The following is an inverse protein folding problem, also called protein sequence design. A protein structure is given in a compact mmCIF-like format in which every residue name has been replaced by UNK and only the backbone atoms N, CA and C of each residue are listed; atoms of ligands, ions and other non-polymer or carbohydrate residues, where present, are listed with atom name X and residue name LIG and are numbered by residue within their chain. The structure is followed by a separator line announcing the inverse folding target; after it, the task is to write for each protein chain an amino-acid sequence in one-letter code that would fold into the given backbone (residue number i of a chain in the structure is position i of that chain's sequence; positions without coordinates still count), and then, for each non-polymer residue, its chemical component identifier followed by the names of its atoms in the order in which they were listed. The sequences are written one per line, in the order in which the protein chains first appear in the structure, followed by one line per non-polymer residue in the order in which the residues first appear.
data_IF_641842768162
#
_entry.id   IF_641842768162
#
_cell.length_a   1.000
_cell.length_b   1.000
_cell.length_c   1.000
_cell.angle_alpha   90.00
_cell.angle_beta   90.00
_cell.angle_gamma   90.00
#
_symmetry.space_group_name_H-M   'P 1'
#
loop_
_entity.id
_entity.type
_entity.pdbx_description
1 polymer ?
#
# COMPACT_ATOMS: atom_id res chain seq x y z
N UNK A 1 17.17 4.84 -10.28
CA UNK A 1 17.94 3.89 -10.70
C UNK A 1 18.32 2.78 -9.65
N UNK A 2 18.70 3.62 -8.39
CA UNK A 2 18.76 2.32 -7.35
C UNK A 2 18.08 1.09 -6.85
N UNK A 3 16.60 1.03 -7.60
CA UNK A 3 15.89 0.34 -7.35
C UNK A 3 15.41 -1.26 -8.43
N UNK A 4 16.59 -0.80 -9.40
CA UNK A 4 16.75 -1.87 -10.69
C UNK A 4 17.50 -3.38 -9.65
N UNK A 5 16.11 -4.58 -10.09
CA UNK A 5 16.36 -5.75 -9.91
C UNK A 5 16.37 -6.19 -8.40
N UNK A 6 15.85 -5.11 -7.58
CA UNK A 6 15.40 -4.96 -6.19
C UNK A 6 14.31 -6.04 -5.78
N UNK A 7 14.36 -6.79 -4.54
CA UNK A 7 13.14 -7.57 -4.53
C UNK A 7 12.40 -6.57 -4.14
N UNK A 8 10.77 -6.90 -4.52
CA UNK A 8 9.84 -6.03 -4.12
C UNK A 8 8.79 -6.53 -3.77
N UNK A 9 7.80 -6.36 -2.84
CA UNK A 9 6.56 -6.72 -2.17
C UNK A 9 5.43 -5.47 -2.45
N UNK A 10 4.14 -6.22 -3.13
CA UNK A 10 3.71 -4.84 -3.71
C UNK A 10 1.68 -4.94 -2.36
N UNK A 11 1.60 -4.29 -1.78
CA UNK A 11 0.04 -3.90 -1.05
C UNK A 11 -0.15 -2.96 -1.90
N UNK A 12 -1.89 -3.78 -2.20
CA UNK A 12 -3.39 -3.16 -3.44
C UNK A 12 -4.21 -2.28 -2.26
N UNK A 13 -4.62 -1.73 -2.34
CA UNK A 13 -5.73 -0.77 -1.98
C UNK A 13 -6.20 -0.32 -2.88
N UNK A 14 -7.51 -0.81 -3.07
CA UNK A 14 -8.33 -0.31 -4.61
C UNK A 14 -9.51 0.34 -4.36
N UNK A 15 -9.87 1.58 -4.44
CA UNK A 15 -10.94 2.58 -4.33
C UNK A 15 -11.60 2.38 -5.73
N UNK A 16 -12.64 2.33 -5.70
CA UNK A 16 -13.29 2.90 -7.04
C UNK A 16 -14.01 4.03 -7.05
N UNK A 17 -14.22 4.80 -6.00
CA UNK A 17 -14.91 6.51 -6.29
C UNK A 17 -14.02 7.41 -5.59
N UNK A 18 -14.35 7.83 -4.45
CA UNK A 18 -13.29 8.84 -3.87
C UNK A 18 -12.37 8.71 -3.44
N UNK A 19 -12.25 7.49 -2.94
CA UNK A 19 -11.00 7.49 -1.51
C UNK A 19 -10.07 7.40 -2.44
N UNK A 20 -8.38 7.69 -1.42
CA UNK A 20 -7.34 7.34 -2.16
C UNK A 20 -7.69 5.45 -2.77
N UNK A 21 -7.08 5.35 -4.40
CA UNK A 21 -6.62 4.06 -4.19
C UNK A 21 -4.50 4.11 -4.24
N UNK A 22 -4.45 3.33 -3.61
CA UNK A 22 -3.10 3.19 -2.92
C UNK A 22 -2.51 1.62 -3.57
N UNK A 23 -1.10 2.10 -4.58
CA UNK A 23 -0.09 1.07 -4.50
C UNK A 23 0.95 1.41 -3.53
N UNK A 24 0.82 0.67 -2.41
CA UNK A 24 2.25 0.28 -1.18
C UNK A 24 3.48 -0.55 -1.80
N UNK A 25 4.63 -0.21 -2.10
CA UNK A 25 5.55 -0.97 -2.39
C UNK A 25 6.58 -0.79 -1.15
N UNK A 26 7.38 -2.14 -0.80
CA UNK A 26 8.61 -2.71 0.18
C UNK A 26 9.58 -3.33 -0.66
N UNK A 27 10.56 -2.77 -0.06
CA UNK A 27 11.75 -3.26 -0.51
C UNK A 27 12.51 -3.26 0.66
N UNK A 28 13.00 -4.47 0.71
CA UNK A 28 14.49 -5.32 1.79
C UNK A 28 15.25 -4.19 1.43
N UNK A 29 16.03 -4.08 2.71
CA UNK A 29 17.48 -3.39 2.35
C UNK A 29 18.40 -4.31 3.39
N UNK A 30 19.78 -3.56 2.91
CA UNK A 30 20.26 -4.55 3.73
C UNK A 30 20.89 -4.82 4.47
N UNK A 31 20.60 -4.30 5.46
CA UNK A 31 20.75 -3.61 7.16
C UNK A 31 19.68 -4.77 7.41
N UNK A 32 18.89 -5.28 6.87
CA UNK A 32 17.81 -6.06 7.80
C UNK A 32 16.86 -4.86 7.84
N UNK A 33 16.60 -3.69 7.49
CA UNK A 33 15.39 -2.68 7.34
C UNK A 33 14.79 -2.83 5.96
N UNK A 34 13.76 -1.87 6.07
CA UNK A 34 12.71 -2.07 4.48
C UNK A 34 12.82 -0.58 3.89
N UNK A 35 12.84 -0.12 3.43
CA UNK A 35 12.25 1.33 2.17
C UNK A 35 10.82 0.63 1.90
N UNK A 36 10.20 2.21 2.17
CA UNK A 36 8.68 2.11 1.50
C UNK A 36 8.65 3.14 0.43
N UNK A 37 7.55 2.86 -0.33
CA UNK A 37 7.03 4.02 -1.32
C UNK A 37 5.81 3.93 -1.82
N UNK A 38 4.72 4.63 -1.82
CA UNK A 38 3.62 4.90 -1.70
C UNK A 38 3.30 5.75 -3.22
N UNK A 39 2.50 4.75 -4.11
CA UNK A 39 1.98 5.69 -5.39
C UNK A 39 0.45 5.53 -5.21
N UNK A 40 -0.20 6.98 -5.03
CA UNK A 40 -1.66 7.26 -5.04
C UNK A 40 -2.59 7.95 -6.03
N UNK A 41 -3.46 7.17 -6.06
CA UNK A 41 -4.26 7.87 -7.35
C UNK A 41 -5.84 8.01 -6.92
N UNK A 42 -6.34 9.43 -7.51
CA UNK A 42 -7.63 9.87 -7.47
C UNK A 42 -8.20 9.96 -8.62
N UNK A 43 -9.65 10.57 -9.04
CA UNK A 43 -10.12 10.64 -9.83
C UNK A 43 -10.16 11.91 -10.13
N UNK A 44 -9.97 12.60 -11.78
CA UNK A 44 -9.76 13.93 -11.44
C UNK A 44 -11.04 14.75 -11.17
N UNK A 45 -11.98 14.14 -11.15
CA UNK A 45 -13.51 15.29 -10.07
C UNK A 45 -13.40 15.58 -9.17
N UNK A 46 -12.33 14.28 -8.22
CA UNK A 46 -12.75 14.27 -6.88
C UNK A 46 -11.54 15.98 -6.93
N UNK A 47 -10.85 16.32 -7.46
CA UNK A 47 -9.84 17.60 -7.02
C UNK A 47 -10.82 18.86 -7.15
N UNK A 48 -11.73 19.10 -7.93
CA UNK A 48 -13.16 20.09 -7.84
C UNK A 48 -13.96 19.68 -7.30
N UNK A 49 -14.32 18.50 -6.99
CA UNK A 49 -15.35 18.44 -5.87
C UNK A 49 -15.74 19.55 -4.88
N UNK A 50 -16.49 20.27 -4.86
CA UNK A 50 -16.57 21.43 -3.22
C UNK A 50 -17.37 20.42 -1.79
N UNK A 51 -18.01 19.18 -2.61
CA UNK A 51 -18.33 18.01 -0.97
C UNK A 51 -16.59 17.90 -0.21
N UNK A 52 -15.74 16.86 -1.35
CA UNK A 52 -14.33 16.75 -0.79
C UNK A 52 -13.47 18.10 -0.34
N UNK A 53 -13.64 17.86 1.04
CA UNK A 53 -12.68 18.75 2.32
C UNK A 53 -11.30 18.80 2.12
N UNK A 54 -11.36 17.62 1.48
CA UNK A 54 -9.33 16.75 0.64
C UNK A 54 -9.07 17.92 -0.50
N UNK A 55 -9.54 18.85 -1.12
CA UNK A 55 -9.50 18.68 -2.73
C UNK A 55 -7.91 19.75 -2.58
N UNK A 56 -8.30 20.84 -1.79
CA UNK A 56 -7.09 22.06 -1.84
C UNK A 56 -5.75 21.08 -1.35
N UNK A 57 -5.39 19.96 -0.53
CA UNK A 57 -4.04 19.47 -0.13
C UNK A 57 -3.82 18.39 -1.72
N UNK A 58 -4.99 18.02 -2.05
CA UNK A 58 -4.95 16.57 -3.29
C UNK A 58 -4.17 17.28 -4.46
N UNK A 59 -5.18 18.99 -4.85
CA UNK A 59 -4.20 19.33 -5.99
C UNK A 59 -2.53 20.07 -5.44
N UNK A 60 -2.57 20.37 -4.04
CA UNK A 60 -1.25 20.47 -3.68
C UNK A 60 0.12 19.41 -4.10
N UNK A 61 -0.43 18.18 -3.72
CA UNK A 61 0.12 17.05 -4.15
C UNK A 61 0.38 16.63 -5.13
N UNK A 62 -1.03 16.77 -5.78
CA UNK A 62 -0.94 16.41 -7.60
C UNK A 62 0.33 17.76 -8.51
N UNK A 63 0.37 18.61 -8.16
CA UNK A 63 1.09 19.79 -8.82
C UNK A 63 2.44 19.16 -7.82
N UNK A 64 2.82 18.82 -6.93
CA UNK A 64 4.36 18.14 -6.21
C UNK A 64 4.50 16.65 -7.34
N UNK A 65 3.41 15.95 -8.19
CA UNK A 65 3.89 14.96 -8.30
C UNK A 65 3.71 13.71 -7.33
N UNK A 66 3.15 13.84 -5.91
CA UNK A 66 3.03 13.84 -5.10
C UNK A 66 1.34 12.47 -5.17
N UNK A 67 0.50 12.70 -5.57
CA UNK A 67 -0.58 12.10 -6.29
C UNK A 67 -1.01 12.34 -7.35
N UNK A 68 -1.19 11.00 -7.98
CA UNK A 68 -1.97 10.85 -9.47
C UNK A 68 -2.95 11.00 -9.43
N UNK A 69 -3.53 11.63 -10.64
CA UNK A 69 -4.79 11.75 -11.20
C UNK A 69 -5.30 10.38 -12.21
N UNK A 70 -6.60 9.94 -12.21
CA UNK A 70 -7.32 9.15 -13.63
C UNK A 70 -8.08 9.90 -14.12
N UNK A 71 -8.61 9.93 -15.60
CA UNK A 71 -9.39 10.50 -15.92
C UNK A 71 -11.02 10.27 -15.90
N UNK A 72 -11.87 11.39 -15.70
CA UNK A 72 -12.78 11.12 -15.20
C UNK A 72 -13.72 10.97 -13.74
N UNK A 73 -14.60 10.27 -13.36
CA UNK A 73 -15.53 10.42 -12.22
C UNK A 73 -14.86 8.96 -11.35
N UNK A 74 -14.27 8.35 -11.77
CA UNK A 74 -14.38 6.95 -11.32
C UNK A 74 -12.45 6.66 -11.22
N UNK A 75 -11.93 6.12 -10.47
CA UNK A 75 -10.60 5.65 -10.79
C UNK A 75 -10.46 4.50 -11.94
N UNK A 76 -9.79 5.10 -12.98
CA UNK A 76 -8.98 3.90 -14.00
C UNK A 76 -8.18 2.79 -13.41
N UNK A 77 -8.35 1.84 -13.35
CA UNK A 77 -7.50 1.16 -12.93
C UNK A 77 -6.34 -0.01 -14.19
N UNK A 78 -7.05 0.68 -15.62
CA UNK A 78 -5.64 0.35 -16.24
C UNK A 78 -4.84 1.69 -16.02
N UNK A 79 -4.25 2.66 -15.51
CA UNK A 79 -3.38 3.43 -14.83
C UNK A 79 -2.89 2.21 -13.81
N UNK A 80 -3.34 2.18 -13.07
CA UNK A 80 -3.00 1.48 -11.97
C UNK A 80 -1.89 -0.13 -12.27
N UNK A 81 -2.78 -0.44 -13.75
CA UNK A 81 -2.17 -1.88 -13.73
C UNK A 81 -0.97 -1.51 -14.46
N UNK A 82 -0.95 -0.63 -15.26
CA UNK A 82 0.35 -0.03 -16.25
C UNK A 82 1.71 0.43 -15.16
N UNK A 83 1.15 0.63 -14.18
CA UNK A 83 2.13 1.23 -13.02
C UNK A 83 2.85 -0.08 -12.42
N UNK A 84 1.86 -0.75 -12.43
CA UNK A 84 2.20 -2.14 -11.56
C UNK A 84 3.31 -3.49 -12.73
N UNK A 85 3.02 -3.31 -13.73
CA UNK A 85 3.55 -3.76 -15.11
C UNK A 85 4.94 -2.77 -15.15
N UNK A 86 5.06 -1.44 -15.01
CA UNK A 86 6.45 -1.03 -14.86
C UNK A 86 7.38 -1.18 -13.78
N UNK A 87 6.69 -1.76 -12.78
CA UNK A 87 7.33 -1.90 -11.43
C UNK A 87 7.95 -3.42 -11.66
N UNK A 88 6.99 -4.40 -12.14
CA UNK A 88 7.33 -5.50 -12.45
C UNK A 88 8.60 -5.89 -13.17
N UNK A 89 8.39 -4.89 -14.56
CA UNK A 89 9.74 -4.29 -15.73
C UNK A 89 11.06 -4.40 -14.78
N UNK A 90 11.34 -3.21 -14.19
CA UNK A 90 12.39 -3.08 -13.14
C UNK A 90 12.64 -3.58 -11.90
N UNK A 91 11.63 -4.07 -10.87
CA UNK A 91 11.85 -5.03 -10.33
C UNK A 91 11.55 -6.61 -9.90
N UNK A 92 12.14 -7.23 -9.32
CA UNK A 92 11.56 -8.81 -8.94
C UNK A 92 10.84 -8.44 -7.78
N UNK A 93 9.07 -8.19 -8.55
CA UNK A 93 7.79 -8.27 -7.77
C UNK A 93 8.01 -10.17 -7.67
N UNK A 94 7.67 -10.34 -5.83
CA UNK A 94 7.63 -11.51 -5.06
C UNK A 94 5.54 -11.95 -5.19
N UNK A 95 5.10 -11.15 -4.77
CA UNK A 95 3.87 -11.03 -4.58
C UNK A 95 2.87 -9.53 -4.42
N UNK A 96 1.22 -9.56 -4.81
CA UNK A 96 0.82 -8.61 -4.80
C UNK A 96 -0.07 -8.93 -4.00
N UNK A 97 -0.15 -8.47 -2.84
CA UNK A 97 -1.21 -8.73 -1.57
C UNK A 97 -2.56 -7.55 -2.33
N UNK A 98 -3.61 -7.66 -2.22
CA UNK A 98 -4.77 -7.08 -2.08
C UNK A 98 -5.69 -7.05 -1.22
N UNK A 99 -6.87 -6.02 -1.28
CA UNK A 99 -7.78 -6.23 -0.83
C UNK A 99 -9.12 -6.94 -1.23
N UNK A 100 -10.21 -8.03 -1.49
CA UNK A 100 -10.60 -8.80 -1.88
C UNK A 100 -11.63 -8.09 -2.71
N UNK A 101 -12.04 -7.26 -2.09
CA UNK A 101 -13.85 -6.59 -2.27
C UNK A 101 -13.86 -5.86 -3.24
N UNK A 102 -12.57 -5.20 -4.16
CA UNK A 102 -12.61 -4.39 -5.38
C UNK A 102 -11.71 -4.31 -6.49
N UNK A 103 -11.47 -5.80 -6.26
CA UNK A 103 -10.09 -6.38 -7.21
C UNK A 103 -10.14 -7.32 -8.21
N UNK A 104 -11.71 -7.26 -8.25
CA UNK A 104 -11.45 -9.16 -9.42
C UNK A 104 -11.03 -8.60 -11.20
N UNK A 105 -10.77 -7.60 -11.60
CA UNK A 105 -10.41 -7.61 -12.53
C UNK A 105 -9.05 -7.06 -12.86
N UNK A 106 -8.79 -6.71 -12.22
CA UNK A 106 -7.25 -5.94 -11.68
C UNK A 106 -6.75 -7.09 -11.40
N UNK A 107 -7.16 -7.73 -10.71
CA UNK A 107 -6.17 -8.75 -9.95
C UNK A 107 -6.21 -10.00 -11.04
N UNK A 108 -7.10 -10.24 -11.87
CA UNK A 108 -7.26 -11.14 -13.07
C UNK A 108 -6.11 -10.93 -14.24
N UNK A 109 -6.10 -9.45 -14.79
CA UNK A 109 -5.38 -9.53 -15.52
C UNK A 109 -3.88 -9.16 -15.26
N UNK A 110 -3.42 -8.72 -13.73
CA UNK A 110 -2.82 -9.19 -13.47
C UNK A 110 -1.44 -10.22 -13.35
N UNK A 111 -2.62 -11.91 -12.95
CA UNK A 111 -2.18 -12.41 -13.07
C UNK A 111 -2.14 -13.14 -14.39
N UNK A 112 -2.53 -13.14 -15.38
CA UNK A 112 -2.70 -13.46 -16.74
C UNK A 112 -1.28 -12.59 -17.22
N UNK A 113 -0.64 -11.63 -16.60
CA UNK A 113 1.17 -11.57 -16.81
C UNK A 113 1.83 -12.39 -15.88
N UNK A 114 1.35 -13.67 -15.31
CA UNK A 114 2.48 -14.00 -14.35
C UNK A 114 3.06 -13.50 -13.29
N UNK A 115 2.23 -12.57 -12.97
CA UNK A 115 2.44 -11.99 -11.49
C UNK A 115 1.80 -13.07 -10.29
N UNK A 116 2.28 -13.13 -9.22
CA UNK A 116 1.54 -13.83 -8.08
C UNK A 116 0.73 -12.45 -7.44
N UNK A 117 -0.67 -12.63 -7.02
CA UNK A 117 -1.72 -12.35 -6.60
C UNK A 117 -2.10 -13.29 -5.47
N UNK A 118 -2.23 -12.10 -4.64
CA UNK A 118 -2.50 -13.27 -3.14
C UNK A 118 -3.82 -12.21 -2.48
N UNK A 119 -5.20 -12.56 -2.22
CA UNK A 119 -6.29 -11.98 -1.17
C UNK A 119 -5.77 -12.15 0.33
N UNK A 120 -5.89 -10.28 0.74
CA UNK A 120 -5.80 -10.01 2.34
C UNK A 120 -7.19 -9.61 2.65
N UNK A 121 -7.60 -10.91 3.71
CA UNK A 121 -8.50 -9.92 4.63
C UNK A 121 -8.12 -9.05 5.40
N UNK A 122 -9.35 -7.80 5.96
CA UNK A 122 -9.03 -6.34 6.49
C UNK A 122 -9.39 -6.78 8.18
N UNK A 123 -9.50 -8.05 8.51
CA UNK A 123 -10.19 -8.83 9.69
C UNK A 123 -8.75 -8.39 10.65
N UNK A 124 -8.82 -8.60 12.02
CA UNK A 124 -7.88 -8.37 13.30
C UNK A 124 -6.85 -9.85 12.69
N UNK A 125 -7.38 -10.67 12.33
CA UNK A 125 -6.26 -12.11 12.22
C UNK A 125 -5.47 -11.81 10.76
N UNK A 126 -5.80 -11.25 9.64
CA UNK A 126 -4.62 -11.01 8.51
C UNK A 126 -3.99 -9.42 8.68
N UNK A 127 -4.26 -8.14 9.74
CA UNK A 127 -3.88 -7.29 9.98
C UNK A 127 -3.28 -6.89 11.45
N UNK A 128 -3.87 -7.74 11.98
CA UNK A 128 -3.44 -7.53 13.55
C UNK A 128 -1.56 -7.67 13.64
N UNK A 129 -1.27 -8.89 12.93
CA UNK A 129 0.51 -9.43 13.15
C UNK A 129 1.34 -8.08 12.35
N UNK A 130 0.96 -7.69 11.05
CA UNK A 130 1.88 -6.91 10.50
C UNK A 130 1.86 -5.20 10.87
N UNK A 131 0.64 -4.98 11.36
CA UNK A 131 -0.02 -3.57 12.37
C UNK A 131 1.42 -3.80 13.38
N UNK A 132 1.38 -4.68 14.41
CA UNK A 132 2.27 -4.53 15.48
C UNK A 132 3.57 -4.81 15.18
N UNK A 133 3.93 -5.60 14.09
CA UNK A 133 5.50 -5.78 14.13
C UNK A 133 6.07 -4.32 13.17
N UNK A 134 4.99 -3.88 12.21
CA UNK A 134 5.13 -2.37 11.75
C UNK A 134 5.52 -1.64 12.81
N UNK A 135 4.91 -1.41 13.57
CA UNK A 135 5.07 -0.42 14.83
C UNK A 135 6.34 -0.19 15.72
N UNK A 136 6.75 -1.74 15.82
CA UNK A 136 8.11 -2.61 16.37
C UNK A 136 8.81 -1.96 15.62
N UNK A 137 9.30 -1.97 14.17
CA UNK A 137 10.10 -1.82 13.02
C UNK A 137 10.21 -0.33 13.16
N UNK A 138 8.95 0.47 13.29
CA UNK A 138 9.05 1.92 13.05
C UNK A 138 10.08 2.54 14.62
N UNK A 139 9.44 2.17 15.46
CA UNK A 139 10.47 2.34 16.84
C UNK A 139 11.39 2.18 16.87
N UNK A 140 12.42 0.71 16.14
CA UNK A 140 13.54 0.32 16.34
C UNK A 140 14.38 1.55 14.37
N UNK A 141 13.69 2.21 14.27
CA UNK A 141 14.37 2.57 12.89
C UNK A 141 14.53 2.22 12.05
N UNK A 142 13.77 1.11 11.59
CA UNK A 142 14.50 -0.02 10.75
C UNK A 142 13.44 0.34 9.32
N UNK A 143 12.46 1.09 9.52
CA UNK A 143 11.59 1.74 8.19
C UNK A 143 12.11 2.69 7.66
N UNK A 144 12.43 3.45 6.61
CA UNK A 144 12.51 4.12 5.81
C UNK A 144 11.77 4.16 4.72
N UNK A 145 11.26 5.76 3.89
CA UNK A 145 10.52 6.01 3.05
C UNK A 145 11.34 7.33 2.25
N UNK A 146 10.65 7.62 1.16
CA UNK A 146 10.64 8.48 0.34
C UNK A 146 10.78 10.00 0.56
N UNK A 147 9.78 10.19 1.82
CA UNK A 147 9.15 11.74 2.45
C UNK A 147 8.23 11.89 1.60
N UNK A 148 7.62 11.10 0.86
CA UNK A 148 6.45 11.04 0.43
C UNK A 148 4.86 12.17 1.48
N UNK A 149 4.57 13.22 1.16
CA UNK A 149 3.87 13.11 2.01
C UNK A 149 2.40 12.91 2.38
N UNK A 150 2.35 12.40 1.47
CA UNK A 150 0.81 11.52 1.33
C UNK A 150 0.94 9.94 2.25
N UNK A 151 1.97 9.83 2.47
CA UNK A 151 2.29 8.43 3.09
C UNK A 151 2.31 9.43 4.70
N UNK A 152 3.18 10.50 4.98
CA UNK A 152 2.75 11.16 6.49
C UNK A 152 2.07 11.71 6.77
N UNK A 153 1.18 12.19 6.14
CA UNK A 153 -0.51 12.87 6.10
C UNK A 153 -1.88 11.16 6.68
N UNK A 154 -1.27 10.23 5.54
CA UNK A 154 -2.04 8.79 5.96
C UNK A 154 -1.93 8.29 7.53
N UNK A 155 -0.93 8.32 7.65
CA UNK A 155 -0.01 7.91 9.10
C UNK A 155 -0.86 8.81 9.53
N UNK A 156 -0.39 10.15 10.15
CA UNK A 156 -0.89 10.83 11.15
C UNK A 156 -2.69 10.81 11.24
N UNK A 157 -3.64 10.28 10.04
CA UNK A 157 -4.87 10.29 10.59
C UNK A 157 -5.76 8.88 11.17
N UNK A 158 -4.62 8.05 11.33
CA UNK A 158 -4.75 6.53 11.30
C UNK A 158 -5.37 6.64 13.02
N UNK A 159 -6.60 5.55 13.05
CA UNK A 159 -6.92 4.95 14.16
C UNK A 159 -7.13 3.39 14.29
N UNK A 160 -6.47 3.16 15.09
CA UNK A 160 -5.99 1.86 15.19
C UNK A 160 -7.94 1.31 16.14
N UNK A 161 -8.69 0.16 15.83
CA UNK A 161 -9.50 -0.51 16.13
C UNK A 161 -8.32 -1.47 17.55
N UNK A 162 -8.70 -1.93 18.44
CA UNK A 162 -8.50 -3.27 19.26
C UNK A 162 -9.22 -3.98 19.70
N UNK A 163 -9.14 -4.91 19.25
CA UNK A 163 -10.45 -6.30 20.27
C UNK A 163 -9.76 -6.60 21.83
N UNK A 164 -10.76 -7.60 22.56
CA UNK A 164 -10.59 -7.94 23.53
C UNK A 164 -9.25 -8.50 24.35
N UNK A 165 -8.80 -9.62 23.08
CA UNK A 165 -7.41 -9.95 23.02
C UNK A 165 -6.64 -8.88 22.67
N UNK A 166 -6.67 -8.14 22.62
CA UNK A 166 -5.48 -6.82 22.30
C UNK A 166 -4.83 -7.39 20.55
N UNK A 167 -5.76 -7.86 20.01
CA UNK A 167 -5.53 -7.72 18.66
C UNK A 167 -5.71 -5.85 17.67
N UNK A 168 -4.92 -5.67 17.50
CA UNK A 168 -4.70 -4.50 16.35
C UNK A 168 -4.92 -4.55 14.67
N UNK A 169 -5.88 -3.60 14.25
CA UNK A 169 -6.03 -3.04 13.14
C UNK A 169 -6.00 -1.58 12.70
N UNK A 170 -5.81 -0.96 11.44
CA UNK A 170 -6.49 0.09 10.76
C UNK A 170 -7.93 0.06 10.53
N UNK A 171 -8.66 1.28 11.42
CA UNK A 171 -9.95 1.43 11.35
C UNK A 171 -10.08 2.80 10.39
N UNK A 172 -10.80 2.25 9.38
CA UNK A 172 -11.17 3.12 8.04
C UNK A 172 -12.13 4.48 8.10
N UNK A 173 -13.59 3.73 9.33
CA UNK A 173 -14.64 4.22 9.28
C UNK A 173 -14.19 5.72 10.36
N UNK A 174 -13.05 5.21 11.53
CA UNK A 174 -12.85 5.92 12.53
C UNK A 174 -11.36 6.76 12.71
N UNK A 175 -10.99 6.48 11.57
CA UNK A 175 -9.89 7.93 10.66
C UNK A 175 -10.49 8.97 10.74
N UNK A 176 -9.19 9.47 10.82
CA UNK A 176 -9.70 11.40 10.94
C UNK A 176 -9.83 11.94 9.30
N UNK A 177 -9.43 10.76 8.51
CA UNK A 177 -8.95 11.18 6.87
C UNK A 177 -8.44 9.25 6.73
N UNK A 178 -8.57 9.80 4.92
CA UNK A 178 -8.08 8.77 4.55
C UNK A 178 -6.76 8.19 4.77
N UNK A 179 -6.79 6.36 4.64
CA UNK A 179 -5.44 6.17 5.53
C UNK A 179 -5.77 4.65 4.22
N UNK A 180 -5.61 5.02 2.95
CA UNK A 180 -5.88 3.73 2.17
C UNK A 180 -4.42 3.36 2.00
N UNK A 181 -2.92 4.42 1.68
CA UNK A 181 -1.71 4.09 1.46
C UNK A 181 -1.17 3.22 2.48
N UNK A 182 -1.72 3.64 3.79
CA UNK A 182 -0.59 2.87 5.42
C UNK A 182 -1.48 1.52 5.10
N UNK A 183 -2.60 1.38 4.65
CA UNK A 183 -3.66 -0.25 4.70
C UNK A 183 -2.55 -0.95 3.35
N UNK A 184 -2.12 -0.30 2.10
CA UNK A 184 -1.44 -0.70 1.18
C UNK A 184 -0.06 -1.65 1.75
N UNK A 185 0.53 -0.24 2.38
CA UNK A 185 2.22 -0.51 2.84
C UNK A 185 2.08 -1.29 4.03
N UNK A 186 1.02 -2.06 4.92
CA UNK A 186 0.99 -3.27 5.60
C UNK A 186 0.61 -4.19 4.82
N UNK A 187 -0.06 -4.17 3.87
CA UNK A 187 -0.43 -5.37 3.19
C UNK A 187 1.23 -5.92 2.73
N UNK A 188 1.80 -4.78 1.86
CA UNK A 188 3.30 -5.50 1.62
C UNK A 188 4.12 -5.69 2.53
N UNK A 189 4.24 -5.87 3.85
CA UNK A 189 4.31 -5.28 4.81
C UNK A 189 4.30 -6.92 5.32
N UNK A 190 3.02 -7.99 5.26
CA UNK A 190 2.37 -8.44 5.75
C UNK A 190 3.31 -9.72 5.15
N UNK A 191 2.97 -9.61 3.18
CA UNK A 191 3.48 -10.66 2.64
C UNK A 191 4.90 -10.72 2.64
N UNK A 192 5.90 -9.44 3.20
CA UNK A 192 7.27 -9.74 3.46
C UNK A 192 7.69 -10.45 4.45
N UNK A 193 6.69 -10.50 5.92
CA UNK A 193 7.33 -10.99 6.82
C UNK A 193 6.89 -12.40 6.64
N UNK A 194 5.84 -12.96 5.86
CA UNK A 194 5.73 -14.62 5.66
C UNK A 194 6.63 -15.13 5.11
N UNK A 195 7.45 -14.25 4.35
CA UNK A 195 8.62 -14.65 2.72
C UNK A 195 9.53 -14.76 3.72
N UNK A 196 9.71 -13.95 4.50
CA UNK A 196 11.01 -14.20 5.36
C UNK A 196 11.14 -15.20 6.45
N UNK A 197 9.81 -15.43 7.01
CA UNK A 197 9.71 -16.36 8.29
C UNK A 197 9.96 -17.82 7.21
N UNK A 198 9.43 -17.61 5.97
CA UNK A 198 9.87 -18.82 5.12
C UNK A 198 11.25 -19.55 4.85
N UNK A 199 11.82 -18.09 4.38
CA UNK A 199 12.97 -17.99 3.78
C UNK A 199 14.48 -18.10 5.40
N UNK A 200 14.02 -17.68 6.39
CA UNK A 200 14.69 -17.83 7.89
C UNK A 200 14.81 -19.48 7.90
N UNK A 201 13.75 -20.86 7.78
CA UNK A 201 13.82 -21.94 7.96
C UNK A 201 15.41 -22.73 7.23
N UNK A 202 16.30 -21.84 6.74
CA UNK A 202 17.09 -22.59 5.94
C UNK A 202 18.28 -22.61 5.76
N UNK A 203 19.06 -22.02 7.11
CA UNK A 203 20.49 -21.26 7.24
C UNK A 203 20.54 -21.74 9.12
N UNK A 204 20.20 -23.03 9.28
CA UNK A 204 21.14 -23.18 10.46
C UNK A 204 21.16 -25.01 10.22
N UNK A 205 22.85 -24.91 9.22
CA UNK A 205 23.42 -26.01 9.19
C UNK A 205 24.66 -25.40 8.91
#
# INVERSE_FOLDING_TARGET
SELVDRDCFIGLDLSSTSDLTAIGTLYPRTDGGVFLSCRCYVPEAVLSDPMNKNSAIYRGWVRAGWLHTTPGDLVDYEFIERDIYDLADRCRVHSITYDRWNATRTTTNLSKQGLEIEPCGQGFQSMSPPAKEFERWVKLGRVSFDGNPVITWAISNITLEMDAAGNIKPNKAKSANKIDPVVALLMAFRTYMMDYEEGGEISDE
#
